data_IF_721918231021
#
_entry.id   IF_721918231021
#
_cell.length_a   1.000
_cell.length_b   1.000
_cell.length_c   1.000
_cell.angle_alpha   90.00
_cell.angle_beta   90.00
_cell.angle_gamma   90.00
#
_symmetry.space_group_name_H-M   'P 1'
#
loop_
_entity.id
_entity.type
_entity.pdbx_description
1 polymer ?
#
# COMPACT_ATOMS: atom_id res chain seq x y z
N UNK A 1 -9.88 -7.93 9.89
CA UNK A 1 -9.90 -6.59 10.60
C UNK A 1 -10.24 -6.66 11.91
N UNK A 2 -10.66 -7.14 12.69
CA UNK A 2 -10.43 -7.04 14.09
C UNK A 2 -8.83 -7.11 15.08
N UNK A 3 -8.34 -8.23 14.54
CA UNK A 3 -6.93 -8.35 14.99
C UNK A 3 -6.06 -7.46 15.41
N UNK A 4 -5.89 -6.46 14.42
CA UNK A 4 -4.72 -5.44 14.40
C UNK A 4 -4.79 -4.40 15.70
N UNK A 5 -6.29 -4.00 16.05
CA UNK A 5 -6.26 -3.22 16.85
C UNK A 5 -6.50 -3.61 18.30
N UNK A 6 -6.44 -4.81 18.19
CA UNK A 6 -6.24 -5.84 19.73
C UNK A 6 -4.79 -6.04 19.99
N UNK A 7 -3.80 -6.37 19.19
CA UNK A 7 -2.83 -6.29 19.48
C UNK A 7 -2.05 -5.04 20.43
N UNK A 8 -1.83 -4.16 19.43
CA UNK A 8 -1.23 -2.66 20.02
C UNK A 8 -2.40 -2.27 21.42
N UNK A 9 -3.67 -2.82 21.46
CA UNK A 9 -4.33 -2.47 22.78
C UNK A 9 -3.74 -2.95 23.95
N UNK A 10 -3.63 -4.45 23.62
CA UNK A 10 -2.93 -5.52 24.81
C UNK A 10 -1.65 -5.04 25.17
N UNK A 11 -0.96 -4.89 23.99
CA UNK A 11 0.68 -4.36 24.38
C UNK A 11 0.45 -3.09 25.47
N UNK A 12 -0.15 -1.95 25.06
CA UNK A 12 -0.17 -1.08 26.01
C UNK A 12 -0.69 -1.51 27.26
N UNK A 13 -1.81 -2.33 27.78
CA UNK A 13 -2.56 -2.28 28.86
C UNK A 13 -1.41 -3.16 29.80
N UNK A 14 0.19 -3.69 28.82
CA UNK A 14 0.80 -4.43 29.52
C UNK A 14 1.62 -3.89 29.95
N UNK A 15 2.23 -2.69 29.80
CA UNK A 15 2.99 -1.78 30.38
C UNK A 15 2.19 -1.06 31.26
N UNK A 16 1.02 -1.05 31.80
CA UNK A 16 0.39 0.03 32.36
C UNK A 16 0.06 -1.06 33.48
N UNK A 17 -0.43 -2.32 33.06
CA UNK A 17 -0.11 -3.44 34.80
C UNK A 17 0.53 -4.63 33.93
N UNK A 18 1.35 -4.85 34.12
CA UNK A 18 1.87 -5.90 33.71
C UNK A 18 2.19 -7.37 34.31
N UNK A 19 1.90 -7.38 35.43
CA UNK A 19 1.04 -8.85 36.13
C UNK A 19 -0.21 -9.30 35.61
N UNK A 20 -1.00 -8.61 35.72
CA UNK A 20 -2.50 -8.88 35.24
C UNK A 20 -3.05 -9.06 33.66
N UNK A 21 -1.76 -8.83 32.81
CA UNK A 21 -1.98 -9.06 31.19
C UNK A 21 -1.08 -9.82 30.79
N UNK A 22 -0.13 -10.01 31.32
CA UNK A 22 1.06 -10.95 30.46
C UNK A 22 0.95 -12.01 30.17
N UNK A 23 -0.37 -13.01 30.51
CA UNK A 23 -0.83 -13.78 30.22
C UNK A 23 -1.51 -13.52 28.46
N UNK A 24 -2.76 -12.83 28.82
CA UNK A 24 -2.84 -11.72 27.36
C UNK A 24 -2.34 -11.50 26.20
N UNK A 25 -0.78 -10.84 26.43
CA UNK A 25 -0.13 -10.52 25.92
C UNK A 25 0.31 -11.77 25.23
N UNK A 26 0.75 -12.99 25.74
CA UNK A 26 1.39 -14.42 25.03
C UNK A 26 0.38 -14.67 24.48
N UNK A 27 -0.83 -14.52 24.90
CA UNK A 27 -2.22 -15.46 23.61
C UNK A 27 -2.51 -14.28 22.55
N UNK A 28 -2.25 -13.01 22.91
CA UNK A 28 -2.82 -12.17 21.50
C UNK A 28 -1.60 -12.30 20.77
N UNK A 29 -0.08 -12.33 21.01
CA UNK A 29 0.87 -12.29 20.22
C UNK A 29 0.91 -14.01 19.54
N UNK A 30 0.66 -15.08 20.06
CA UNK A 30 0.27 -16.36 19.72
C UNK A 30 -0.59 -16.31 18.17
N UNK A 31 -1.82 -15.63 18.55
CA UNK A 31 -2.85 -15.26 18.10
C UNK A 31 -2.46 -14.68 16.50
N UNK A 32 -1.72 -13.38 16.41
CA UNK A 32 -1.17 -12.61 15.40
C UNK A 32 0.06 -13.45 14.96
N UNK A 33 0.76 -13.98 15.43
CA UNK A 33 1.83 -14.90 14.81
C UNK A 33 1.07 -16.12 13.88
N UNK A 34 -0.19 -16.14 14.44
CA UNK A 34 -0.86 -17.49 13.70
C UNK A 34 -2.26 -17.04 12.49
N UNK A 35 -2.16 -15.33 12.05
CA UNK A 35 -3.14 -14.82 11.74
C UNK A 35 -2.82 -15.19 10.03
N UNK A 36 -3.66 -14.66 8.80
CA UNK A 36 -3.15 -14.88 7.21
C UNK A 36 -3.01 -14.00 6.95
N UNK A 37 -3.14 -12.52 8.03
CA UNK A 37 -2.55 -11.05 7.14
C UNK A 37 -1.24 -10.67 7.65
N UNK A 38 -0.43 -10.64 6.64
CA UNK A 38 1.07 -10.84 6.52
C UNK A 38 1.32 -9.38 7.48
N UNK A 39 0.56 -8.23 7.41
CA UNK A 39 0.79 -6.91 8.19
C UNK A 39 0.23 -7.19 9.71
N UNK A 40 -0.65 -8.36 10.17
CA UNK A 40 -0.59 -8.44 11.46
C UNK A 40 0.33 -9.47 12.05
N UNK A 41 1.02 -10.03 11.20
CA UNK A 41 2.40 -11.40 11.73
C UNK A 41 3.32 -10.41 11.80
N UNK A 42 3.61 -9.51 10.86
CA UNK A 42 4.69 -8.38 10.90
C UNK A 42 4.72 -8.05 12.09
N UNK A 43 3.71 -7.74 12.37
CA UNK A 43 3.63 -6.77 13.74
C UNK A 43 3.92 -7.52 15.36
N UNK A 44 3.37 -8.68 14.88
CA UNK A 44 2.73 -9.55 15.93
C UNK A 44 4.62 -9.85 16.92
N UNK A 45 5.66 -10.05 15.19
CA UNK A 45 7.01 -10.50 15.60
C UNK A 45 7.89 -9.47 15.80
N UNK A 46 7.17 -8.18 15.45
CA UNK A 46 8.23 -7.16 16.12
C UNK A 46 8.11 -6.45 17.24
N UNK A 47 6.86 -6.76 17.39
CA UNK A 47 6.41 -7.03 19.17
C UNK A 47 7.30 -7.23 20.15
N UNK A 48 7.27 -8.88 19.72
CA UNK A 48 7.84 -9.88 20.73
C UNK A 48 9.33 -9.78 19.94
N UNK A 49 10.06 -9.67 19.24
CA UNK A 49 11.56 -8.92 19.36
C UNK A 49 11.61 -7.83 20.06
N UNK A 50 10.67 -6.94 20.22
CA UNK A 50 11.14 -5.50 21.17
C UNK A 50 10.95 -5.62 22.15
N UNK A 51 9.95 -6.45 23.05
CA UNK A 51 9.90 -7.46 24.61
C UNK A 51 11.05 -8.25 24.98
N UNK A 52 11.58 -8.99 23.64
CA UNK A 52 13.01 -9.52 24.25
C UNK A 52 13.92 -9.02 24.20
N UNK A 53 14.06 -7.53 23.51
CA UNK A 53 15.13 -7.13 23.54
C UNK A 53 15.67 -6.48 24.40
N UNK A 54 14.42 -5.39 24.52
CA UNK A 54 14.72 -4.29 26.11
C UNK A 54 12.87 -4.14 26.62
N UNK A 55 12.56 -3.97 27.54
CA UNK A 55 10.87 -3.64 28.13
C UNK A 55 10.79 -2.57 28.16
N UNK A 56 11.95 -1.11 28.50
CA UNK A 56 12.25 -0.18 28.39
C UNK A 56 12.08 0.66 27.35
N UNK A 57 12.78 0.66 26.56
CA UNK A 57 12.92 0.97 25.14
C UNK A 57 11.32 0.01 23.96
N UNK A 58 10.64 -0.80 24.56
CA UNK A 58 9.42 -1.33 24.11
C UNK A 58 8.27 -0.13 24.34
N UNK A 59 8.54 -0.40 25.74
CA UNK A 59 7.52 0.59 26.67
C UNK A 59 7.33 2.41 25.90
N UNK A 60 8.78 2.71 25.54
CA UNK A 60 9.05 4.24 24.65
C UNK A 60 8.39 4.15 23.21
N UNK A 61 8.76 3.08 23.15
CA UNK A 61 8.19 2.90 21.18
C UNK A 61 6.24 3.05 21.11
N UNK A 62 5.78 1.76 22.11
CA UNK A 62 4.41 1.70 22.27
C UNK A 62 3.83 2.54 22.58
N UNK A 63 4.04 3.28 23.71
CA UNK A 63 3.64 4.28 24.34
C UNK A 63 4.32 6.06 24.14
N UNK A 64 4.85 6.74 22.99
CA UNK A 64 5.50 7.65 22.77
C UNK A 64 4.58 9.08 23.71
N UNK A 65 5.41 10.09 24.03
CA UNK A 65 4.62 11.30 24.79
C UNK A 65 4.04 11.84 23.27
N UNK A 66 2.61 11.66 23.71
CA UNK A 66 1.61 12.44 22.28
C UNK A 66 1.25 13.89 22.50
N UNK A 67 2.27 14.47 21.01
CA UNK A 67 1.98 15.70 21.12
C UNK A 67 0.84 16.10 20.55
N UNK A 68 0.12 16.93 20.90
CA UNK A 68 -1.29 17.63 20.31
C UNK A 68 -1.21 17.80 18.92
N UNK A 69 -2.36 17.34 18.39
CA UNK A 69 -2.31 17.63 17.02
C UNK A 69 -3.24 19.37 17.01
N UNK A 70 -2.43 20.17 16.47
CA UNK A 70 -3.13 21.38 16.17
C UNK A 70 -3.74 21.78 14.92
N UNK A 71 -3.25 21.52 13.92
CA UNK A 71 -3.82 21.32 12.54
C UNK A 71 -4.49 20.16 11.91
N UNK A 72 -5.37 20.49 11.65
CA UNK A 72 -6.75 19.43 10.78
C UNK A 72 -6.68 19.48 9.69
N UNK A 73 -7.00 18.09 8.73
CA UNK A 73 -6.85 18.40 7.78
C UNK A 73 -7.65 19.38 6.62
N UNK A 74 -8.99 20.16 7.36
CA UNK A 74 -9.75 20.55 7.11
C UNK A 74 -9.17 22.05 7.26
N UNK A 75 -8.32 22.16 7.90
CA UNK A 75 -7.48 24.05 7.31
C UNK A 75 -6.76 24.00 6.31
N UNK A 76 -6.56 23.19 5.61
CA UNK A 76 -5.28 23.00 4.96
C UNK A 76 -6.39 22.86 3.05
N UNK A 77 -7.75 23.27 3.58
CA UNK A 77 -8.25 22.84 2.40
C UNK A 77 -8.42 23.98 1.20
N UNK A 78 -7.95 24.89 1.48
CA UNK A 78 -7.76 26.33 0.47
C UNK A 78 -6.48 25.64 -0.99
N UNK A 79 -5.86 24.73 -0.94
CA UNK A 79 -5.18 24.75 -1.99
C UNK A 79 -5.91 23.31 -2.91
N UNK A 80 -6.63 22.98 -2.00
CA UNK A 80 -7.19 20.97 -2.27
C UNK A 80 -8.59 21.55 -3.27
N UNK A 81 -9.20 22.83 -2.46
CA UNK A 81 -10.25 23.33 -2.90
C UNK A 81 -10.04 23.89 -4.89
N UNK A 82 -8.78 25.31 -4.83
CA UNK A 82 -8.52 25.56 -6.17
C UNK A 82 -8.44 24.26 -7.15
N UNK A 83 -7.64 23.22 -6.65
CA UNK A 83 -7.41 22.10 -7.59
C UNK A 83 -8.58 21.07 -8.04
N UNK A 84 -9.57 21.30 -7.57
CA UNK A 84 -10.54 20.33 -7.02
C UNK A 84 -11.74 21.09 -8.11
N UNK A 85 -11.87 22.71 -8.11
CA UNK A 85 -12.28 23.42 -8.76
C UNK A 85 -11.68 23.49 -10.52
N UNK A 86 -10.56 23.69 -10.92
CA UNK A 86 -10.04 23.24 -12.09
C UNK A 86 -10.15 21.86 -12.58
N UNK A 87 -9.71 20.81 -11.97
CA UNK A 87 -10.49 19.42 -12.43
C UNK A 87 -11.91 19.13 -12.19
N UNK A 88 -12.88 19.57 -11.84
CA UNK A 88 -14.59 19.78 -11.67
C UNK A 88 -14.70 19.94 -13.42
N UNK A 89 -14.07 21.33 -13.51
CA UNK A 89 -14.30 21.96 -14.90
C UNK A 89 -13.49 20.88 -16.42
N UNK A 90 -13.14 19.84 -16.29
CA UNK A 90 -12.83 18.47 -16.71
C UNK A 90 -13.46 18.12 -17.30
N UNK A 91 -13.61 17.27 -18.46
CA UNK A 91 -15.02 15.99 -18.46
C UNK A 91 -14.49 14.90 -18.11
N UNK A 92 -13.56 14.94 -17.07
CA UNK A 92 -13.11 13.57 -16.55
C UNK A 92 -14.26 13.02 -14.98
N UNK A 93 -14.23 14.48 -14.85
CA UNK A 93 -15.94 14.32 -14.13
C UNK A 93 -16.71 13.76 -14.14
N UNK A 94 -17.83 13.61 -15.26
CA UNK A 94 -18.41 13.32 -16.20
C UNK A 94 -18.35 11.56 -16.70
N UNK A 95 -17.05 11.26 -17.09
CA UNK A 95 -16.74 10.05 -17.32
C UNK A 95 -15.75 9.30 -16.20
N UNK A 96 -15.60 9.75 -14.89
CA UNK A 96 -15.58 9.19 -13.93
C UNK A 96 -14.33 8.37 -14.16
N UNK A 97 -12.92 8.83 -14.92
CA UNK A 97 -11.73 8.16 -14.97
C UNK A 97 -10.84 9.18 -14.18
N UNK A 98 -10.17 8.82 -13.48
CA UNK A 98 -9.04 9.32 -12.86
C UNK A 98 -7.44 9.93 -13.76
N UNK A 99 -7.09 10.36 -14.29
CA UNK A 99 -6.02 10.50 -15.33
C UNK A 99 -4.93 10.60 -14.73
N UNK A 100 -4.63 10.18 -13.61
CA UNK A 100 -3.45 10.35 -12.68
C UNK A 100 -2.62 9.10 -12.19
N UNK A 101 -3.17 7.77 -13.10
CA UNK A 101 -2.44 6.91 -12.60
C UNK A 101 -1.72 6.16 -14.10
N UNK A 102 -0.84 7.29 -13.95
CA UNK A 102 0.70 6.91 -15.28
C UNK A 102 1.50 6.14 -14.73
N UNK A 103 1.35 4.43 -14.02
CA UNK A 103 3.09 4.08 -13.68
C UNK A 103 3.56 3.78 -15.79
N UNK A 104 4.56 4.20 -15.52
CA UNK A 104 5.37 4.90 -16.93
C UNK A 104 5.38 3.39 -16.93
N UNK A 105 5.00 2.38 -18.29
CA UNK A 105 6.31 1.87 -19.17
C UNK A 105 6.20 2.48 -20.50
N UNK A 106 7.22 3.12 -21.05
CA UNK A 106 7.32 3.37 -22.22
C UNK A 106 7.64 2.32 -22.97
N UNK A 107 6.13 2.41 -24.06
CA UNK A 107 6.65 1.71 -25.24
C UNK A 107 6.62 2.81 -26.36
N UNK A 108 7.91 3.03 -27.09
CA UNK A 108 8.48 4.01 -27.89
C UNK A 108 8.13 3.26 -29.40
N UNK A 109 7.46 3.01 -30.14
CA UNK A 109 7.31 3.30 -31.37
C UNK A 109 8.18 3.94 -32.19
N UNK A 110 9.29 2.66 -32.53
CA UNK A 110 9.93 3.00 -34.23
C UNK A 110 9.73 2.36 -34.74
N UNK A 111 8.59 3.23 -36.05
CA UNK A 111 8.70 3.26 -37.34
C UNK A 111 10.47 3.65 -38.30
N UNK A 112 10.35 2.14 -38.36
CA UNK A 112 12.05 2.62 -39.60
C UNK A 112 12.39 1.12 -40.42
N UNK A 113 11.44 2.20 -41.96
CA UNK A 113 12.22 1.03 -43.17
C UNK A 113 11.56 -0.16 -44.20
N UNK A 114 10.79 -0.07 -44.98
CA UNK A 114 11.17 -0.62 -46.06
C UNK A 114 12.61 -0.59 -46.38
N UNK A 115 12.63 -2.65 -46.72
CA UNK A 115 13.11 -2.85 -47.87
C UNK A 115 12.84 -4.17 -48.42
N UNK A 116 12.40 -4.11 -49.54
CA UNK A 116 12.20 -5.39 -50.86
C UNK A 116 13.43 -6.51 -50.63
N UNK A 117 12.59 -7.18 -50.11
CA UNK A 117 13.49 -8.40 -51.41
C UNK A 117 12.77 -9.73 -51.43
N UNK A 118 12.89 -10.13 -53.02
CA UNK A 118 11.93 -11.04 -53.47
C UNK A 118 12.48 -12.73 -52.98
N UNK A 119 11.64 -13.42 -52.66
CA UNK A 119 11.60 -14.51 -53.20
C UNK A 119 10.25 -15.37 -52.66
N UNK A 120 9.55 -16.10 -53.11
CA UNK A 120 8.43 -17.59 -53.45
C UNK A 120 8.65 -17.75 -54.77
N UNK A 121 8.81 -18.89 -54.65
CA UNK A 121 8.98 -20.19 -55.84
C UNK A 121 7.83 -20.49 -56.62
N UNK A 122 7.04 -20.84 -57.58
CA UNK A 122 6.88 -21.84 -58.32
C UNK A 122 5.58 -21.62 -58.08
N UNK A 123 4.64 -22.11 -59.27
CA UNK A 123 3.14 -22.31 -59.33
C UNK A 123 2.34 -21.94 -60.79
N UNK A 124 3.30 -22.99 -61.96
CA UNK A 124 2.54 -22.74 -63.53
C UNK A 124 0.98 -22.63 -63.24
N UNK A 125 0.43 -22.32 -64.48
CA UNK A 125 -0.67 -22.67 -64.75
C UNK A 125 -1.18 -22.12 -66.37
N UNK A 126 -0.64 -22.56 -67.57
CA UNK A 126 -1.03 -22.39 -68.55
C UNK A 126 -2.41 -22.46 -68.95
N UNK A 127 -2.48 -21.61 -70.47
CA UNK A 127 -4.12 -21.52 -71.42
C UNK A 127 -4.54 -20.66 -71.06
N UNK A 128 -5.36 -19.58 -72.27
CA UNK A 128 -5.21 -19.93 -73.57
C UNK A 128 -6.00 -18.54 -74.57
N UNK A 129 -5.99 -18.57 -75.71
CA UNK A 129 -6.95 -18.26 -76.50
C UNK A 129 -6.62 -16.83 -77.47
#
# INVERSE_FOLDING_TARGET
MQVCLHLTAVMKCFFKRPPETQKAVGVALAAGLSDFQQDVQDRALFYYQLLQYNVSVAECAVNPPKQAILVFADTQSSEIKDHIFDEFSSLSIVYQKQEHGKASIEEKPSKDNERTQESEHGGETQKGG
#
